data_IF_360800714207
#
_entry.id   IF_360800714207
#
_cell.length_a   1.000
_cell.length_b   1.000
_cell.length_c   1.000
_cell.angle_alpha   90.00
_cell.angle_beta   90.00
_cell.angle_gamma   90.00
#
_symmetry.space_group_name_H-M   'P 1'
#
loop_
_entity.id
_entity.type
_entity.pdbx_description
1 polymer ?
#
# COMPACT_ATOMS: atom_id res chain seq x y z
N UNK A 1 5.78 -3.35 3.15
CA UNK A 1 5.97 -1.78 1.89
C UNK A 1 4.76 -1.97 0.95
N UNK A 2 4.41 -0.44 1.38
CA UNK A 2 3.03 -0.09 0.61
C UNK A 2 3.18 0.97 -0.75
N UNK A 3 2.11 1.22 -0.90
CA UNK A 3 2.39 1.89 -2.46
C UNK A 3 3.07 3.62 -2.16
N UNK A 4 2.82 3.86 -1.10
CA UNK A 4 3.51 4.98 -0.27
C UNK A 4 4.45 5.59 0.50
N UNK A 5 4.68 4.50 1.55
CA UNK A 5 5.30 4.24 2.61
C UNK A 5 5.93 2.56 2.76
N UNK A 6 6.75 2.39 3.66
CA UNK A 6 7.96 1.30 3.42
C UNK A 6 8.32 1.70 5.24
N UNK A 7 7.64 0.70 6.62
CA UNK A 7 8.21 0.61 7.50
C UNK A 7 8.66 -0.34 7.96
N UNK A 8 9.99 -0.18 8.82
CA UNK A 8 10.75 -1.21 9.47
C UNK A 8 10.71 -1.22 10.89
N UNK A 9 10.74 -2.32 11.45
CA UNK A 9 10.51 -2.16 12.50
C UNK A 9 11.81 -3.25 13.59
N UNK A 10 12.56 -3.05 14.42
CA UNK A 10 12.93 -4.12 14.89
C UNK A 10 12.29 -4.30 16.20
N UNK A 11 12.22 -5.36 16.77
CA UNK A 11 11.69 -6.10 18.05
C UNK A 11 12.73 -6.94 18.20
N UNK A 12 12.92 -7.02 19.86
CA UNK A 12 13.50 -7.49 21.03
C UNK A 12 12.99 -8.97 20.76
N UNK A 13 13.60 -10.19 21.23
CA UNK A 13 13.05 -11.24 21.69
C UNK A 13 11.77 -11.38 22.42
N UNK A 14 11.57 -10.13 23.34
CA UNK A 14 10.18 -10.14 24.37
C UNK A 14 8.78 -9.69 23.74
N UNK A 15 9.58 -9.15 22.11
CA UNK A 15 8.30 -8.47 21.19
C UNK A 15 8.04 -7.40 21.64
N UNK A 16 9.18 -6.27 21.83
CA UNK A 16 9.37 -4.69 21.97
C UNK A 16 9.77 -3.78 21.30
N UNK A 17 9.52 -3.45 20.70
CA UNK A 17 9.90 -2.52 19.74
C UNK A 17 11.69 -1.32 20.00
N UNK A 18 12.12 -1.83 19.51
CA UNK A 18 13.88 -1.78 19.66
C UNK A 18 14.02 -0.22 18.92
N UNK A 19 13.82 -0.01 17.70
CA UNK A 19 14.00 0.65 16.69
C UNK A 19 13.01 0.75 15.40
N UNK A 20 12.90 1.95 14.62
CA UNK A 20 11.87 1.89 13.76
C UNK A 20 12.38 2.72 13.19
N UNK A 21 12.67 2.87 10.84
CA UNK A 21 13.06 3.42 10.26
C UNK A 21 11.70 3.48 9.26
N UNK A 22 11.43 4.79 8.71
CA UNK A 22 10.56 5.05 7.75
C UNK A 22 11.52 5.03 6.17
N UNK A 23 10.86 4.74 5.23
CA UNK A 23 11.09 4.75 3.63
C UNK A 23 9.82 5.14 2.58
N UNK A 24 10.63 5.49 0.95
CA UNK A 24 9.25 5.82 0.27
C UNK A 24 8.41 3.82 -0.29
N UNK A 25 7.55 4.23 -0.67
CA UNK A 25 6.99 2.93 -1.26
C UNK A 25 7.31 1.82 -1.61
N UNK A 26 7.35 0.81 -1.15
CA UNK A 26 8.16 -0.68 -2.26
C UNK A 26 7.43 -1.29 -2.71
N UNK A 27 6.12 -0.82 -3.17
CA UNK A 27 5.34 -2.05 -4.36
C UNK A 27 5.97 -2.38 -4.94
N UNK A 28 6.36 -3.56 -5.15
CA UNK A 28 6.59 -4.22 -5.75
C UNK A 28 6.07 -4.63 -7.56
N UNK A 29 4.74 -4.17 -8.09
CA UNK A 29 3.98 -4.39 -8.64
C UNK A 29 4.54 -2.76 -9.95
N UNK A 30 4.50 -1.54 -9.04
CA UNK A 30 4.61 -0.46 -9.51
C UNK A 30 6.24 0.18 -9.46
N UNK A 31 6.79 -0.10 -8.24
CA UNK A 31 8.61 -0.07 -8.40
C UNK A 31 9.58 -1.20 -8.73
N UNK A 32 8.77 -2.16 -9.23
CA UNK A 32 10.06 -3.27 -9.52
C UNK A 32 11.34 -3.21 -8.68
N UNK A 33 12.28 -3.30 -9.44
CA UNK A 33 13.85 -2.83 -8.93
C UNK A 33 13.82 -2.32 -7.89
N UNK A 34 13.74 -0.73 -8.28
CA UNK A 34 13.51 0.24 -7.24
C UNK A 34 12.74 -0.16 -5.55
N UNK A 35 11.75 -0.71 -5.91
CA UNK A 35 11.27 -1.38 -4.84
C UNK A 35 12.35 -2.29 -4.07
N UNK A 36 13.02 -3.43 -4.56
CA UNK A 36 13.17 -4.47 -3.93
C UNK A 36 14.77 -3.58 -3.44
N UNK A 37 15.66 -2.68 -3.96
CA UNK A 37 16.80 -1.77 -3.64
C UNK A 37 16.20 -1.14 -2.23
N UNK A 38 15.04 -0.38 -1.95
CA UNK A 38 14.52 0.20 -0.75
C UNK A 38 14.19 -1.01 0.30
N UNK A 39 14.21 -2.03 0.19
CA UNK A 39 13.64 -3.30 0.83
C UNK A 39 14.85 -3.51 1.61
N UNK A 40 15.96 -3.92 0.44
CA UNK A 40 17.03 -4.18 0.98
C UNK A 40 17.80 -3.19 1.92
N UNK A 41 17.66 -2.01 1.80
CA UNK A 41 18.95 -0.64 1.79
C UNK A 41 18.01 -0.62 3.11
N UNK A 42 16.67 -0.57 3.45
CA UNK A 42 16.33 -0.17 4.51
C UNK A 42 16.20 -1.03 5.85
N UNK A 43 16.23 -2.43 5.27
CA UNK A 43 16.41 -3.76 6.34
C UNK A 43 17.93 -3.72 7.05
N UNK A 44 18.80 -3.07 5.66
CA UNK A 44 20.40 -2.27 6.00
C UNK A 44 20.60 -1.57 7.08
N UNK A 45 19.70 -0.79 6.96
CA UNK A 45 20.18 0.66 7.64
C UNK A 45 19.62 0.05 9.04
N UNK A 46 18.61 -0.27 9.43
CA UNK A 46 18.12 -0.81 10.78
C UNK A 46 18.87 -1.62 11.42
N UNK A 47 19.43 -2.82 11.07
CA UNK A 47 20.66 -3.29 10.88
C UNK A 47 22.03 -2.80 11.64
N UNK A 48 22.56 -1.52 10.88
CA UNK A 48 23.83 -0.97 10.72
C UNK A 48 23.51 -0.20 11.97
N UNK A 49 22.67 0.76 11.78
CA UNK A 49 22.37 1.64 13.18
C UNK A 49 22.24 0.87 14.22
N UNK A 50 21.52 -0.08 14.91
CA UNK A 50 21.52 -1.19 15.93
C UNK A 50 22.50 -1.99 15.93
N UNK A 51 24.15 -1.92 15.26
CA UNK A 51 25.23 -2.41 15.09
C UNK A 51 25.14 -4.24 15.21
N UNK A 52 24.06 -4.46 14.42
CA UNK A 52 23.91 -5.77 14.09
C UNK A 52 23.87 -6.40 13.09
N UNK A 53 23.99 -7.61 12.90
CA UNK A 53 24.50 -8.47 11.02
C UNK A 53 23.35 -9.25 11.25
N UNK A 54 22.90 -9.42 9.67
CA UNK A 54 21.79 -10.71 9.41
C UNK A 54 22.03 -11.63 10.00
N UNK A 55 22.83 -12.73 10.80
CA UNK A 55 22.93 -13.46 11.51
C UNK A 55 22.07 -13.61 13.24
N UNK A 56 22.13 -11.81 13.36
CA UNK A 56 21.77 -11.90 15.08
C UNK A 56 20.42 -11.67 14.87
N UNK A 57 19.32 -11.72 13.66
CA UNK A 57 18.38 -11.54 13.39
C UNK A 57 17.59 -13.15 13.64
N UNK A 58 16.89 -13.37 14.40
CA UNK A 58 16.23 -14.98 14.44
C UNK A 58 15.03 -15.00 13.06
N UNK A 59 14.14 -13.71 12.88
CA UNK A 59 13.21 -13.88 12.01
C UNK A 59 13.12 -12.42 11.05
N UNK A 60 12.49 -12.42 10.01
CA UNK A 60 11.92 -11.21 9.28
C UNK A 60 10.89 -11.75 8.65
N UNK A 61 10.21 -11.24 8.37
CA UNK A 61 8.58 -10.82 8.44
C UNK A 61 8.47 -10.04 6.99
N UNK A 62 8.14 -10.26 6.30
CA UNK A 62 7.91 -8.81 4.91
C UNK A 62 6.82 -8.94 4.33
N UNK A 63 5.87 -7.81 4.42
CA UNK A 63 4.37 -7.82 4.29
C UNK A 63 4.67 -6.68 2.82
N UNK A 64 4.44 -7.02 1.86
CA UNK A 64 4.77 -5.83 0.61
C UNK A 64 3.35 -6.56 -0.43
N UNK A 65 3.14 -5.12 -0.79
CA UNK A 65 2.38 -4.58 -1.75
C UNK A 65 3.01 -4.77 -2.87
N UNK A 66 2.23 -5.22 -4.09
CA UNK A 66 2.42 -5.60 -5.25
C UNK A 66 3.54 -7.33 -5.23
N UNK A 67 3.62 -8.13 -4.48
CA UNK A 67 4.00 -9.66 -4.58
C UNK A 67 3.44 -10.37 -5.72
N UNK A 68 1.93 -10.07 -5.58
CA UNK A 68 1.25 -10.95 -7.12
C UNK A 68 2.64 -10.73 -7.95
N UNK A 69 3.16 -9.39 -8.52
CA UNK A 69 3.96 -9.76 -9.37
C UNK A 69 5.25 -10.84 -9.88
N UNK A 70 5.19 -11.69 -10.28
CA UNK A 70 5.90 -12.80 -10.37
C UNK A 70 7.73 -12.50 -10.51
N UNK A 71 7.41 -11.61 -11.70
CA UNK A 71 9.19 -11.73 -11.90
C UNK A 71 9.74 -10.43 -10.46
N UNK A 72 9.08 -9.71 -10.08
CA UNK A 72 9.72 -9.10 -9.40
C UNK A 72 9.69 -9.54 -8.02
N UNK A 73 8.77 -10.37 -7.50
CA UNK A 73 8.99 -11.67 -6.41
C UNK A 73 10.22 -12.17 -6.49
N UNK A 74 10.06 -13.31 -7.36
CA UNK A 74 11.53 -14.03 -7.63
C UNK A 74 13.16 -12.99 -8.11
N UNK A 75 13.22 -11.78 -8.15
CA UNK A 75 13.98 -10.84 -7.96
C UNK A 75 14.24 -10.85 -6.50
N UNK A 76 13.35 -10.58 -5.97
CA UNK A 76 13.50 -10.29 -4.36
C UNK A 76 14.13 -11.02 -3.64
N UNK A 77 13.66 -12.36 -3.89
CA UNK A 77 13.72 -13.86 -3.53
C UNK A 77 15.32 -14.31 -3.54
N UNK A 78 16.11 -13.86 -4.90
CA UNK A 78 17.50 -14.49 -5.07
C UNK A 78 17.93 -12.87 -4.18
N UNK A 79 17.92 -11.84 -4.23
CA UNK A 79 18.21 -10.74 -2.98
C UNK A 79 18.61 -11.49 -1.64
N UNK A 80 17.42 -12.01 -1.60
CA UNK A 80 17.27 -12.40 0.19
C UNK A 80 18.23 -13.63 -0.20
N UNK A 81 18.33 -14.52 -1.04
CA UNK A 81 19.26 -15.97 -0.76
C UNK A 81 20.64 -15.24 -1.08
N UNK A 82 20.73 -14.14 -1.42
CA UNK A 82 22.17 -13.85 -1.86
C UNK A 82 22.62 -12.99 -0.38
N UNK A 83 22.02 -12.28 0.17
CA UNK A 83 22.25 -12.24 2.05
C UNK A 83 22.22 -13.24 2.89
N UNK A 84 21.43 -14.59 2.35
CA UNK A 84 21.94 -15.73 3.42
C UNK A 84 20.19 -15.59 4.13
N UNK A 85 19.16 -14.96 3.80
CA UNK A 85 17.93 -14.78 4.81
C UNK A 85 16.72 -15.23 4.51
N UNK A 86 16.76 -16.16 3.29
CA UNK A 86 15.61 -16.49 3.11
C UNK A 86 15.26 -17.29 3.95
N UNK A 87 15.89 -18.20 4.20
CA UNK A 87 15.01 -19.38 4.96
C UNK A 87 14.77 -18.96 6.68
N UNK A 88 14.86 -17.41 6.86
CA UNK A 88 14.40 -16.81 7.99
C UNK A 88 13.46 -15.64 7.97
N UNK A 89 13.13 -15.68 6.37
CA UNK A 89 12.20 -14.98 5.98
C UNK A 89 10.82 -15.37 5.56
N UNK A 90 10.06 -14.87 6.50
CA UNK A 90 8.45 -14.66 5.92
C UNK A 90 7.87 -13.69 4.88
N UNK A 91 7.63 -14.42 3.98
CA UNK A 91 7.40 -12.98 2.72
C UNK A 91 6.04 -13.39 2.42
N UNK A 92 5.09 -12.32 2.54
CA UNK A 92 3.56 -12.26 2.78
C UNK A 92 3.55 -11.02 1.83
N UNK A 93 1.89 -10.90 1.34
CA UNK A 93 1.22 -9.44 0.57
C UNK A 93 1.58 -8.69 1.89
N UNK A 94 0.83 -7.53 1.70
CA UNK A 94 0.80 -6.27 2.65
C UNK A 94 -0.47 -6.80 3.66
N UNK A 95 -1.33 -7.18 2.87
CA UNK A 95 -2.96 -7.55 3.61
C UNK A 95 -3.36 -9.03 4.27
N UNK A 96 -2.08 -9.93 3.28
CA UNK A 96 -2.38 -11.22 4.05
C UNK A 96 -1.27 -10.89 5.24
N UNK A 97 -0.13 -10.06 5.47
CA UNK A 97 0.47 -9.52 6.95
C UNK A 97 0.02 -8.66 7.82
N UNK A 98 -1.20 -7.98 7.39
CA UNK A 98 -2.20 -7.33 8.33
C UNK A 98 -3.13 -8.61 8.87
N UNK A 99 -3.81 -9.27 7.96
CA UNK A 99 -4.93 -9.93 8.04
C UNK A 99 -4.38 -11.40 9.18
N UNK A 100 -2.87 -11.74 9.01
CA UNK A 100 -2.33 -12.45 10.07
C UNK A 100 -2.28 -11.76 11.62
N UNK A 101 -2.03 -10.59 11.98
CA UNK A 101 -2.16 -10.06 12.86
C UNK A 101 -3.50 -9.38 13.46
N UNK A 102 -4.51 -9.34 12.82
CA UNK A 102 -5.92 -8.55 13.00
C UNK A 102 -6.90 -9.91 13.10
N UNK A 103 -6.32 -10.85 12.73
CA UNK A 103 -7.10 -12.29 12.69
C UNK A 103 -6.40 -13.57 12.68
N UNK A 104 -5.72 -13.56 13.92
CA UNK A 104 -4.66 -14.77 14.58
C UNK A 104 -5.70 -16.10 14.50
N UNK A 105 -6.67 -15.99 14.76
CA UNK A 105 -7.41 -17.57 14.78
C UNK A 105 -7.71 -17.57 13.24
N UNK A 106 -7.44 -16.89 12.44
CA UNK A 106 -8.21 -17.45 10.79
C UNK A 106 -9.37 -17.11 10.76
N UNK A 107 -10.09 -16.46 11.79
CA UNK A 107 -11.50 -16.07 11.57
C UNK A 107 -12.07 -14.85 11.29
N UNK A 108 -12.19 -14.22 10.05
CA UNK A 108 -12.41 -12.60 10.31
C UNK A 108 -12.61 -12.42 8.52
N UNK A 109 -12.96 -11.11 8.48
CA UNK A 109 -12.89 -10.06 7.33
C UNK A 109 -11.95 -9.09 7.67
N UNK A 110 -10.66 -8.73 6.84
CA UNK A 110 -9.84 -7.41 6.85
C UNK A 110 -10.32 -6.81 5.47
N UNK A 111 -10.87 -5.92 5.70
CA UNK A 111 -11.65 -4.82 4.33
C UNK A 111 -10.83 -3.24 4.76
N UNK A 112 -9.33 -3.05 4.25
CA UNK A 112 -8.94 -2.23 4.22
C UNK A 112 -9.08 -0.98 3.14
N UNK A 113 -9.23 0.48 2.96
CA UNK A 113 -10.06 1.06 2.44
C UNK A 113 -8.94 2.48 2.50
N UNK A 114 -8.19 2.68 1.79
CA UNK A 114 -7.29 3.58 1.23
C UNK A 114 -7.69 4.45 -0.53
N UNK A 115 -6.67 4.42 -1.33
CA UNK A 115 -6.54 4.78 -2.42
C UNK A 115 -6.94 3.81 -2.92
N UNK A 116 -7.02 2.05 -2.65
CA UNK A 116 -7.97 1.79 -3.33
C UNK A 116 -8.59 0.97 -2.44
N UNK A 117 -9.19 -0.52 -2.65
CA UNK A 117 -10.00 -1.04 -1.77
C UNK A 117 -9.70 -2.26 -1.70
N UNK A 118 -9.73 -3.59 -0.43
CA UNK A 118 -9.52 -5.01 -0.51
C UNK A 118 -10.41 -5.71 0.23
N UNK A 119 -10.94 -6.19 0.08
CA UNK A 119 -11.58 -7.28 1.25
C UNK A 119 -10.67 -8.47 0.69
N UNK A 120 -10.24 -9.04 2.18
CA UNK A 120 -9.11 -10.49 2.85
C UNK A 120 -10.11 -11.37 3.60
N UNK A 121 -10.05 -12.70 2.92
CA UNK A 121 -10.97 -13.22 4.30
C UNK A 121 -9.98 -14.50 4.13
N UNK A 122 -10.54 -15.76 5.53
CA UNK A 122 -9.75 -16.89 4.99
C UNK A 122 -10.83 -17.85 5.46
N UNK A 123 -10.83 -18.89 4.87
CA UNK A 123 -12.59 -20.04 5.40
C UNK A 123 -11.88 -20.98 6.17
N UNK A 124 -12.67 -21.66 6.97
CA UNK A 124 -12.42 -22.47 7.91
C UNK A 124 -11.09 -23.58 7.10
N UNK A 125 -11.41 -23.82 5.93
CA UNK A 125 -10.32 -25.01 5.23
C UNK A 125 -9.10 -24.59 4.83
N UNK A 126 -8.79 -22.86 5.42
CA UNK A 126 -7.73 -22.14 5.14
C UNK A 126 -7.39 -21.78 3.81
N UNK A 127 -8.42 -22.03 2.98
CA UNK A 127 -8.40 -20.95 1.39
C UNK A 127 -8.27 -19.39 1.44
N UNK A 128 -7.46 -18.99 1.36
CA UNK A 128 -7.72 -17.08 1.08
C UNK A 128 -9.04 -17.11 -0.03
N UNK A 129 -9.67 -15.72 0.02
CA UNK A 129 -10.17 -15.17 -0.44
C UNK A 129 -10.54 -13.35 -0.61
N UNK A 130 -9.94 -13.26 -1.90
CA UNK A 130 -9.97 -12.00 -1.98
C UNK A 130 -10.50 -11.85 -2.86
N UNK A 131 -11.04 -10.29 -2.21
CA UNK A 131 -12.07 -9.17 -3.24
C UNK A 131 -11.72 -7.92 -3.45
N UNK A 132 -12.06 -7.66 -4.76
CA UNK A 132 -11.62 -6.03 -4.97
C UNK A 132 -10.17 -5.92 -5.02
N UNK A 133 -9.10 -5.16 -5.30
CA UNK A 133 -7.37 -5.04 -4.67
C UNK A 133 -6.92 -5.42 -5.96
N UNK A 134 -8.07 -4.66 -7.28
CA UNK A 134 -7.08 -5.14 -8.68
C UNK A 134 -6.61 -4.26 -9.26
N UNK A 135 -6.26 -2.91 -8.23
CA UNK A 135 -6.06 -1.42 -8.70
C UNK A 135 -6.82 -0.24 -8.41
N UNK A 136 -6.33 0.64 -8.44
CA UNK A 136 -7.44 2.09 -7.86
C UNK A 136 -8.06 2.45 -9.17
N UNK A 137 -7.55 2.26 -10.54
CA UNK A 137 -7.33 2.38 -11.53
C UNK A 137 -8.83 1.20 -12.61
N UNK A 138 -8.85 0.23 -11.96
CA UNK A 138 -9.48 -1.06 -12.21
C UNK A 138 -10.87 -1.28 -11.40
N UNK A 139 -11.21 -0.04 -11.19
CA UNK A 139 -13.00 -0.01 -10.35
C UNK A 139 -12.89 -0.65 -8.84
N UNK A 140 -11.59 -0.17 -8.49
CA UNK A 140 -11.95 -0.36 -6.44
C UNK A 140 -13.13 1.22 -6.11
N UNK A 141 -14.21 -0.09 -6.51
CA UNK A 141 -15.93 1.05 -6.24
C UNK A 141 -15.58 1.17 -4.78
N UNK A 142 -16.16 2.82 -3.96
CA UNK A 142 -15.83 3.03 -2.48
C UNK A 142 -14.44 3.01 -2.03
N UNK A 143 -13.21 3.29 -3.10
CA UNK A 143 -12.02 3.80 -2.94
C UNK A 143 -12.27 5.52 -2.59
N UNK A 144 -10.60 5.80 -2.01
CA UNK A 144 -10.54 7.16 -2.29
C UNK A 144 -10.19 7.93 -3.21
N UNK A 145 -9.47 7.09 -4.25
CA UNK A 145 -9.37 7.14 -5.72
C UNK A 145 -11.25 7.58 -6.42
N UNK A 146 -11.89 6.59 -6.14
CA UNK A 146 -13.05 5.76 -7.04
C UNK A 146 -13.92 7.58 -6.54
N UNK A 147 -14.23 7.83 -5.13
CA UNK A 147 -14.32 9.06 -4.73
C UNK A 147 -13.98 10.25 -4.93
N UNK A 148 -12.84 10.46 -5.45
CA UNK A 148 -12.60 11.42 -6.08
C UNK A 148 -12.94 11.91 -7.57
N UNK A 149 -12.82 10.61 -7.81
CA UNK A 149 -13.35 10.54 -9.62
C UNK A 149 -14.69 11.06 -9.37
N UNK A 150 -15.54 10.06 -9.00
CA UNK A 150 -17.12 10.34 -8.42
C UNK A 150 -17.12 12.00 -8.77
N UNK A 151 -16.61 12.47 -7.36
CA UNK A 151 -16.69 14.34 -7.30
C UNK A 151 -16.56 14.40 -8.53
N UNK A 152 -15.16 14.79 -9.11
CA UNK A 152 -14.67 15.60 -10.24
C UNK A 152 -15.94 15.35 -11.12
N UNK A 153 -16.57 13.80 -11.72
CA UNK A 153 -17.48 13.82 -12.78
C UNK A 153 -18.37 14.66 -12.55
N UNK A 154 -19.15 14.46 -11.19
CA UNK A 154 -20.39 14.97 -10.75
C UNK A 154 -20.29 16.76 -11.06
N UNK A 155 -19.00 17.15 -10.25
CA UNK A 155 -18.68 18.71 -10.07
C UNK A 155 -18.63 19.11 -12.25
N UNK A 156 -17.89 18.53 -12.88
CA UNK A 156 -18.00 18.47 -14.01
C UNK A 156 -19.32 18.42 -14.96
N UNK A 157 -20.29 17.15 -14.59
CA UNK A 157 -21.81 17.13 -15.46
C UNK A 157 -22.44 18.70 -14.56
N UNK A 158 -22.44 19.28 -13.54
CA UNK A 158 -23.58 20.14 -13.19
C UNK A 158 -22.95 21.40 -12.46
N UNK A 159 -21.92 22.16 -13.85
CA UNK A 159 -21.02 22.47 -13.50
C UNK A 159 -22.37 24.14 -13.39
N UNK A 160 -23.21 24.39 -13.99
CA UNK A 160 -24.29 25.50 -13.64
C UNK A 160 -24.74 25.02 -12.01
N UNK A 161 -24.88 24.56 -11.38
CA UNK A 161 -25.75 23.52 -10.13
C UNK A 161 -24.33 24.13 -9.01
N UNK A 162 -23.53 23.69 -9.77
CA UNK A 162 -22.24 23.93 -8.46
C UNK A 162 -21.75 25.46 -8.28
N UNK A 163 -22.59 26.32 -9.48
CA UNK A 163 -21.82 27.77 -9.42
C UNK A 163 -23.12 28.59 -8.95
N UNK A 164 -23.86 28.01 -8.72
CA UNK A 164 -24.89 28.55 -8.24
C UNK A 164 -24.99 28.12 -6.48
N UNK A 165 -24.96 27.23 -6.39
CA UNK A 165 -25.08 26.52 -4.56
C UNK A 165 -24.05 26.75 -4.26
N UNK A 166 -23.86 27.73 -2.48
CA UNK A 166 -22.71 28.48 -1.91
C UNK A 166 -21.83 27.51 -1.33
N UNK A 167 -22.40 26.02 -1.00
CA UNK A 167 -22.26 24.83 -0.65
C UNK A 167 -20.84 24.23 -1.62
N UNK A 168 -21.35 23.81 -2.53
CA UNK A 168 -21.04 23.41 -3.88
C UNK A 168 -19.41 23.89 -4.35
N UNK A 169 -20.28 25.41 -4.28
CA UNK A 169 -19.22 26.32 -4.74
C UNK A 169 -17.75 26.39 -3.78
N UNK A 170 -18.10 26.41 -2.80
CA UNK A 170 -16.92 26.46 -1.37
C UNK A 170 -16.20 24.69 -1.85
N UNK A 171 -16.67 23.75 -2.51
CA UNK A 171 -16.14 22.65 -2.91
C UNK A 171 -15.15 22.60 -3.75
N UNK A 172 -15.93 23.32 -4.80
CA UNK A 172 -14.88 23.91 -5.94
C UNK A 172 -13.54 24.93 -6.05
N UNK A 173 -13.79 25.62 -5.17
CA UNK A 173 -12.95 26.26 -4.71
C UNK A 173 -11.59 25.49 -3.95
N UNK A 174 -11.91 24.64 -3.01
CA UNK A 174 -10.92 23.88 -2.53
C UNK A 174 -10.37 23.13 -3.61
N UNK A 175 -11.23 22.37 -4.27
CA UNK A 175 -10.33 21.87 -5.81
C UNK A 175 -9.89 22.57 -6.78
N UNK A 176 -9.74 23.77 -7.15
CA UNK A 176 -9.39 24.81 -7.89
C UNK A 176 -7.79 25.09 -6.97
N UNK A 177 -8.01 25.35 -5.51
CA UNK A 177 -6.69 25.66 -4.95
C UNK A 177 -5.62 24.23 -5.17
N UNK A 178 -6.58 23.01 -4.55
CA UNK A 178 -5.15 21.83 -4.50
C UNK A 178 -4.78 21.10 -5.92
N UNK A 179 -5.33 21.32 -6.74
CA UNK A 179 -5.24 20.89 -8.24
C UNK A 179 -4.54 21.80 -9.39
N UNK A 180 -4.98 23.28 -8.82
CA UNK A 180 -4.64 23.81 -9.60
C UNK A 180 -4.76 24.39 -11.09
N UNK A 181 -6.37 24.55 -11.10
CA UNK A 181 -6.88 24.51 -12.23
C UNK A 181 -8.15 25.58 -11.77
N UNK A 182 -8.33 26.55 -12.92
CA UNK A 182 -9.07 27.48 -13.08
C UNK A 182 -11.08 27.45 -13.48
N UNK A 183 -10.69 26.34 -14.05
CA UNK A 183 -12.41 25.45 -15.03
C UNK A 183 -12.42 24.22 -14.41
N UNK A 184 -13.63 23.84 -14.77
CA UNK A 184 -14.62 22.98 -14.37
C UNK A 184 -13.59 21.84 -15.67
N UNK A 185 -13.58 22.54 -16.84
CA UNK A 185 -13.33 21.48 -17.79
C UNK A 185 -11.58 21.09 -17.27
N UNK A 186 -11.15 22.13 -17.18
CA UNK A 186 -9.51 21.05 -16.43
C UNK A 186 -9.60 20.24 -15.61
N UNK A 187 -10.36 19.95 -15.13
CA UNK A 187 -10.83 18.74 -14.14
C UNK A 187 -11.06 17.70 -14.96
N UNK A 188 -11.02 17.35 -16.14
CA UNK A 188 -11.06 16.48 -17.10
C UNK A 188 -9.60 15.80 -17.40
N UNK A 189 -9.17 16.24 -17.39
CA UNK A 189 -7.66 15.64 -17.29
C UNK A 189 -6.65 14.67 -16.02
N UNK A 190 -7.82 14.90 -14.93
CA UNK A 190 -7.70 14.14 -13.66
C UNK A 190 -8.57 12.86 -13.77
N UNK A 191 -9.41 12.37 -14.56
CA UNK A 191 -10.81 11.61 -14.52
C UNK A 191 -10.71 10.46 -16.49
N UNK A 192 -10.13 11.36 -17.12
CA UNK A 192 -10.06 10.65 -18.45
C UNK A 192 -8.66 9.16 -18.40
N UNK A 193 -8.33 8.55 -17.35
CA UNK A 193 -7.22 8.06 -17.43
C UNK A 193 -7.59 6.21 -17.27
#
# INVERSE_FOLDING_TARGET
>A
GGGTNTTCILFNSNGFTVDTIYDKGSNLYVFKDDAIQRILFIIRSILEKNKLNYSDISAFGLGIAGISDLDSREKLLKELDRIKITKQTLLLSDVEAAYKILCPNNNGILINIGTGIICFARNQKGKNIKEAGNGYDKGDLGSGYWLGKEMFSRLILNEAIVLEDPEMNQIFEVVKSNFKVETFRELYKYIED
#
